data_IF_176030814789
#
_entry.id   IF_176030814789
#
_cell.length_a   1.000
_cell.length_b   1.000
_cell.length_c   1.000
_cell.angle_alpha   90.00
_cell.angle_beta   90.00
_cell.angle_gamma   90.00
#
_symmetry.space_group_name_H-M   'P 1'
#
loop_
_entity.id
_entity.type
_entity.pdbx_description
1 polymer ?
#
# COMPACT_ATOMS: atom_id res chain seq x y z
N UNK A 1 10.49 23.57 5.24
CA UNK A 1 9.59 22.63 6.04
C UNK A 1 9.81 21.79 5.30
N UNK A 2 10.24 20.75 5.37
CA UNK A 2 10.01 19.43 4.29
C UNK A 2 10.43 18.06 4.87
N UNK A 3 9.01 17.73 5.58
CA UNK A 3 8.94 15.83 5.70
C UNK A 3 7.88 15.38 5.18
N UNK A 4 8.52 15.26 4.12
CA UNK A 4 7.42 14.03 3.16
C UNK A 4 6.16 13.49 3.82
N UNK A 5 4.73 14.13 3.72
CA UNK A 5 3.76 14.03 4.26
C UNK A 5 3.14 12.73 4.26
N UNK A 6 3.78 11.51 3.81
CA UNK A 6 3.25 9.75 3.99
C UNK A 6 3.76 9.40 5.57
N UNK A 7 4.77 10.30 5.96
CA UNK A 7 5.36 10.74 7.79
C UNK A 7 3.91 10.69 8.08
N UNK A 8 2.79 12.08 7.61
CA UNK A 8 1.85 12.14 8.90
C UNK A 8 0.36 10.93 8.60
N UNK A 9 1.35 9.27 8.06
CA UNK A 9 0.01 8.80 7.98
C UNK A 9 -0.69 8.52 9.43
N UNK A 10 -1.70 8.44 10.15
CA UNK A 10 -2.70 8.02 11.01
C UNK A 10 -1.57 7.16 11.67
N UNK A 11 -1.40 7.73 12.88
CA UNK A 11 -0.77 6.51 13.96
C UNK A 11 -0.65 4.98 13.75
N UNK A 12 -2.10 4.57 13.61
CA UNK A 12 -2.48 3.18 13.53
C UNK A 12 -1.99 2.56 12.39
N UNK A 13 -1.83 3.50 10.65
CA UNK A 13 -1.51 3.18 9.83
C UNK A 13 -0.26 2.82 9.72
N UNK A 14 0.90 3.90 10.33
CA UNK A 14 2.02 3.67 10.68
C UNK A 14 2.42 2.58 11.59
N UNK A 15 2.03 2.45 12.04
CA UNK A 15 2.52 1.14 13.35
C UNK A 15 2.15 -0.21 12.44
N UNK A 16 0.99 -0.61 11.76
CA UNK A 16 1.25 -1.58 10.94
C UNK A 16 2.02 -1.97 9.60
N UNK A 17 2.24 -0.77 8.93
CA UNK A 17 3.35 -0.65 8.11
C UNK A 17 4.89 -0.95 8.34
N UNK A 18 4.89 -0.38 9.85
CA UNK A 18 6.47 -0.69 10.32
C UNK A 18 6.60 -2.27 10.66
N UNK A 19 5.12 -2.68 11.41
CA UNK A 19 4.84 -3.90 11.48
C UNK A 19 5.30 -4.75 10.43
N UNK A 20 4.59 -4.57 9.35
CA UNK A 20 4.85 -5.28 8.18
C UNK A 20 6.17 -5.34 7.68
N UNK A 21 6.69 -4.36 7.70
CA UNK A 21 8.03 -3.95 6.87
C UNK A 21 9.19 -4.94 7.85
N UNK A 22 9.09 -4.63 8.66
CA UNK A 22 9.90 -5.76 10.06
C UNK A 22 9.79 -7.58 9.51
N UNK A 23 8.12 -7.74 9.57
CA UNK A 23 8.02 -9.42 9.15
C UNK A 23 8.97 -9.34 7.85
N UNK A 24 8.81 -8.58 6.93
CA UNK A 24 9.55 -8.66 5.80
C UNK A 24 11.05 -8.54 5.32
N UNK A 25 11.41 -8.61 6.98
CA UNK A 25 13.01 -8.22 6.94
C UNK A 25 13.61 -6.45 6.15
N UNK A 26 12.70 -5.76 5.73
CA UNK A 26 12.82 -4.60 4.87
C UNK A 26 12.79 -3.28 6.12
N UNK A 27 13.56 -2.05 5.87
CA UNK A 27 13.29 -0.66 6.13
C UNK A 27 11.86 -0.42 6.06
N UNK A 28 11.38 0.04 6.82
CA UNK A 28 9.80 0.76 6.89
C UNK A 28 10.22 1.73 5.02
N UNK A 29 10.73 2.17 5.07
CA UNK A 29 10.85 3.05 3.49
C UNK A 29 10.89 2.08 1.78
N UNK A 30 11.71 1.18 2.73
CA UNK A 30 11.49 0.27 1.25
C UNK A 30 10.46 -0.51 0.90
N UNK A 31 10.03 -0.86 2.25
CA UNK A 31 8.39 -1.27 2.44
C UNK A 31 7.20 -0.93 1.46
N UNK A 32 7.36 0.50 1.99
CA UNK A 32 6.31 1.75 1.54
C UNK A 32 6.96 1.84 0.15
N UNK A 33 7.76 1.33 -0.21
CA UNK A 33 7.94 1.87 -1.90
C UNK A 33 7.51 0.51 -2.55
N UNK A 34 7.88 -0.70 -2.02
CA UNK A 34 7.33 -2.32 -2.81
C UNK A 34 5.73 -1.79 -2.29
N UNK A 35 5.26 -1.43 -1.40
CA UNK A 35 3.24 -1.13 -1.19
C UNK A 35 2.66 -0.17 -2.55
N UNK A 36 3.60 0.93 -2.94
CA UNK A 36 3.06 1.96 -3.86
C UNK A 36 3.49 1.32 -5.11
N UNK A 37 4.64 0.36 -5.57
CA UNK A 37 4.43 -0.01 -6.06
C UNK A 37 3.83 -1.22 -6.71
N UNK A 38 3.29 -2.13 -5.59
CA UNK A 38 2.21 -3.29 -5.88
C UNK A 38 0.69 -2.73 -6.25
N UNK A 39 0.91 -1.39 -5.87
CA UNK A 39 -0.80 -0.41 -5.53
C UNK A 39 -0.77 -0.32 -7.58
N UNK A 40 0.32 0.79 -7.95
CA UNK A 40 -0.23 0.52 -8.93
C UNK A 40 0.27 -0.99 -10.45
N UNK A 41 0.70 -1.91 -9.63
CA UNK A 41 0.43 -3.07 -10.81
C UNK A 41 -0.71 -3.99 -10.42
N UNK A 42 -1.84 -3.39 -9.58
CA UNK A 42 -2.90 -4.08 -9.43
C UNK A 42 -4.18 -3.60 -10.23
N UNK A 43 -4.51 -4.11 -11.12
CA UNK A 43 -6.12 -3.65 -12.03
C UNK A 43 -6.98 -3.46 -10.69
N UNK A 44 -7.85 -2.53 -10.60
CA UNK A 44 -8.56 -2.45 -9.88
C UNK A 44 -9.86 -1.60 -10.48
N UNK A 45 -11.28 -1.92 -10.03
CA UNK A 45 -12.09 -1.24 -10.74
C UNK A 45 -12.07 0.49 -10.89
N UNK A 46 -11.31 0.87 -10.71
CA UNK A 46 -11.15 2.27 -11.29
C UNK A 46 -10.34 2.80 -12.61
N UNK A 47 -9.70 1.19 -12.37
CA UNK A 47 -9.03 1.21 -13.81
C UNK A 47 -10.00 1.15 -15.29
N UNK A 48 -10.83 0.91 -14.94
CA UNK A 48 -12.18 0.83 -15.92
C UNK A 48 -12.35 2.43 -16.26
N UNK A 49 -12.30 3.36 -15.31
CA UNK A 49 -12.83 4.67 -15.53
C UNK A 49 -11.33 5.34 -16.34
N UNK A 50 -10.82 4.92 -15.72
CA UNK A 50 -9.25 5.29 -16.53
C UNK A 50 -8.93 5.32 -17.81
N UNK A 51 -9.32 3.92 -18.17
CA UNK A 51 -9.33 3.87 -19.46
C UNK A 51 -10.43 4.11 -20.46
N UNK A 52 -11.45 4.50 -19.97
CA UNK A 52 -12.25 5.01 -20.30
C UNK A 52 -12.38 6.81 -20.41
N UNK A 53 -11.86 7.34 -19.37
CA UNK A 53 -11.04 8.55 -19.76
C UNK A 53 -9.54 8.89 -20.96
N UNK A 54 -9.59 7.84 -21.02
CA UNK A 54 -8.06 8.33 -21.99
C UNK A 54 -8.93 7.66 -23.22
N UNK A 55 -9.65 7.17 -23.39
CA UNK A 55 -10.29 6.75 -24.99
C UNK A 55 -11.22 8.11 -25.20
N UNK A 56 -11.82 9.17 -24.23
CA UNK A 56 -12.64 10.00 -24.84
C UNK A 56 -11.90 11.35 -24.67
N UNK A 57 -10.87 11.61 -24.26
CA UNK A 57 -9.65 12.29 -23.96
C UNK A 57 -8.24 12.37 -24.88
N UNK A 58 -8.08 11.34 -25.91
CA UNK A 58 -6.89 11.33 -26.21
C UNK A 58 -6.04 12.47 -26.30
N UNK A 59 -4.87 11.98 -25.73
CA UNK A 59 -3.47 13.32 -25.69
C UNK A 59 -3.53 14.49 -24.74
N UNK A 60 -4.73 14.02 -23.55
CA UNK A 60 -4.32 14.73 -22.89
C UNK A 60 -3.59 14.16 -21.32
N UNK A 61 -2.37 14.83 -21.24
CA UNK A 61 -1.48 13.99 -20.31
C UNK A 61 -2.07 14.05 -19.12
N UNK A 62 -1.45 12.89 -18.13
CA UNK A 62 -1.54 12.89 -17.11
C UNK A 62 -1.53 14.13 -15.94
N UNK A 63 -2.28 14.45 -14.80
CA UNK A 63 -1.85 16.13 -14.46
C UNK A 63 -0.54 15.66 -13.79
N UNK A 64 -0.23 16.75 -13.62
CA UNK A 64 1.41 17.19 -13.11
C UNK A 64 1.26 16.10 -11.66
N UNK A 65 2.48 16.11 -10.90
CA UNK A 65 2.31 15.61 -9.37
C UNK A 65 2.05 17.13 -8.87
N UNK A 66 1.18 17.30 -7.67
CA UNK A 66 1.38 18.17 -6.85
C UNK A 66 2.36 18.17 -5.72
N UNK A 67 3.03 19.28 -5.20
CA UNK A 67 4.56 19.54 -4.86
C UNK A 67 4.69 18.30 -3.68
N UNK A 68 3.84 18.25 -3.05
CA UNK A 68 4.00 16.53 -1.73
C UNK A 68 4.17 15.29 -2.49
N UNK A 69 3.10 15.19 -3.61
CA UNK A 69 2.79 14.00 -4.67
C UNK A 69 5.03 13.80 -5.01
N UNK A 70 5.27 15.27 -5.63
CA UNK A 70 6.64 15.07 -6.03
C UNK A 70 7.87 14.75 -4.83
N UNK A 71 7.64 15.44 -3.52
CA UNK A 71 8.34 15.10 -2.98
C UNK A 71 8.59 13.49 -2.27
N UNK A 72 6.93 12.66 -2.45
CA UNK A 72 7.03 11.25 -2.32
C UNK A 72 7.60 10.84 -3.20
N UNK A 73 7.40 10.90 -4.42
CA UNK A 73 7.97 10.36 -5.76
C UNK A 73 9.52 10.50 -5.76
N UNK A 74 10.47 11.61 -5.07
CA UNK A 74 11.88 11.82 -4.96
C UNK A 74 11.91 10.94 -3.70
N UNK A 75 11.14 11.10 -2.18
CA UNK A 75 11.50 10.16 -1.13
C UNK A 75 11.24 8.61 -1.27
N UNK A 76 10.65 8.25 -2.57
CA UNK A 76 11.02 6.89 -2.59
C UNK A 76 11.06 6.22 -3.88
N UNK A 77 11.85 7.19 -4.52
CA UNK A 77 12.87 6.88 -5.99
C UNK A 77 11.63 6.27 -6.98
N UNK A 78 10.47 6.70 -6.81
CA UNK A 78 9.05 5.77 -7.28
C UNK A 78 9.41 6.05 -9.35
N UNK A 79 9.56 5.12 -9.95
CA UNK A 79 9.62 5.14 -11.89
C UNK A 79 7.95 5.31 -12.27
N UNK A 80 9.17 6.37 -13.15
CA UNK A 80 7.70 7.19 -14.04
C UNK A 80 6.51 6.50 -14.50
N UNK A 81 6.16 4.90 -14.54
CA UNK A 81 5.44 4.34 -15.17
C UNK A 81 4.77 4.26 -13.93
N UNK A 82 5.43 3.69 -12.39
CA UNK A 82 4.32 3.71 -11.17
C UNK A 82 3.70 5.01 -10.72
N UNK A 83 4.22 6.30 -10.39
CA UNK A 83 3.61 6.98 -10.55
C UNK A 83 2.66 8.03 -11.02
N UNK A 84 2.84 7.66 -12.64
CA UNK A 84 1.70 7.61 -13.58
C UNK A 84 0.67 6.93 -13.60
N UNK A 85 0.48 6.15 -13.24
CA UNK A 85 -0.69 4.87 -13.17
C UNK A 85 -1.51 5.52 -12.21
N UNK A 86 -0.51 5.75 -10.69
CA UNK A 86 -1.21 6.42 -9.75
C UNK A 86 -1.94 7.85 -9.85
N UNK A 87 -1.78 8.56 -11.00
CA UNK A 87 -1.88 10.03 -11.31
C UNK A 87 -3.16 9.61 -12.16
N UNK A 88 -2.95 9.28 -13.11
CA UNK A 88 -4.79 8.75 -13.53
C UNK A 88 -5.46 8.13 -12.78
N UNK A 89 -5.48 7.15 -11.92
CA UNK A 89 -6.18 7.11 -10.84
C UNK A 89 -6.95 7.96 -9.86
N UNK A 90 -5.55 9.14 -9.30
CA UNK A 90 -5.95 10.20 -9.18
C UNK A 90 -7.24 11.02 -9.26
N UNK A 91 -6.52 11.30 -10.50
CA UNK A 91 -7.41 12.05 -11.84
C UNK A 91 -8.68 11.52 -11.83
N UNK A 92 -8.98 10.53 -12.21
CA UNK A 92 -10.37 9.57 -12.30
C UNK A 92 -10.81 9.69 -11.06
N UNK A 93 -10.48 9.68 -9.65
CA UNK A 93 -10.70 9.89 -8.40
C UNK A 93 -11.06 11.34 -8.08
N UNK A 94 -11.08 12.45 -8.74
CA UNK A 94 -10.95 14.06 -8.70
C UNK A 94 -10.41 14.34 -7.14
N UNK A 95 -9.08 13.66 -7.21
CA UNK A 95 -8.26 14.02 -5.63
C UNK A 95 -6.96 14.24 -6.40
N UNK A 96 -6.19 14.95 -5.21
CA UNK A 96 -4.60 14.97 -5.68
C UNK A 96 -3.59 14.06 -5.68
N UNK A 97 -2.44 13.61 -6.02
CA UNK A 97 -1.66 12.49 -6.44
C UNK A 97 -1.31 12.28 -4.68
N UNK A 98 -0.93 13.05 -3.87
CA UNK A 98 -0.43 13.14 -2.45
C UNK A 98 -1.80 12.30 -1.84
N UNK A 99 -2.76 12.91 -1.80
CA UNK A 99 -3.84 12.33 -1.30
C UNK A 99 -4.49 10.78 -1.92
N UNK A 100 -4.08 10.45 -2.60
CA UNK A 100 -4.49 8.87 -3.68
C UNK A 100 -3.60 8.17 -2.63
N UNK A 101 -2.26 8.17 -3.28
CA UNK A 101 -1.62 7.66 -2.32
C UNK A 101 -1.31 7.50 -1.27
N UNK A 102 -1.87 8.37 -0.18
CA UNK A 102 -2.02 8.61 1.19
C UNK A 102 -3.17 7.66 1.34
N UNK A 103 -4.62 7.79 0.37
CA UNK A 103 -5.76 6.85 0.95
C UNK A 103 -5.49 5.52 0.69
N UNK A 104 -4.58 5.19 -0.50
CA UNK A 104 -4.43 3.54 -0.63
C UNK A 104 -3.74 3.37 0.25
N UNK A 105 -2.52 3.51 0.55
CA UNK A 105 -1.48 2.93 2.04
C UNK A 105 -2.65 3.07 3.62
N UNK A 106 -3.44 4.05 3.65
CA UNK A 106 -4.47 3.73 4.67
C UNK A 106 -5.28 2.63 4.48
N UNK A 107 -5.52 2.29 3.30
CA UNK A 107 -6.44 1.36 3.28
C UNK A 107 -6.04 -0.35 3.18
N UNK A 108 -4.45 0.49 2.24
CA UNK A 108 -3.97 -1.18 2.52
C UNK A 108 -3.38 -1.71 3.91
N UNK A 109 -3.07 -0.79 4.93
CA UNK A 109 -2.96 -0.99 6.54
C UNK A 109 -3.82 -1.34 6.70
N UNK A 110 -5.89 -0.76 6.56
CA UNK A 110 -6.94 -1.51 7.21
C UNK A 110 -7.02 -2.86 6.78
N UNK A 111 -6.49 -3.36 5.50
CA UNK A 111 -7.11 -4.62 5.27
C UNK A 111 -6.27 -5.71 5.76
N UNK A 112 -6.08 -6.51 6.94
CA UNK A 112 -5.47 -7.59 7.39
C UNK A 112 -5.42 -8.35 6.37
N UNK A 113 -4.41 -8.85 6.29
CA UNK A 113 -4.09 -9.99 5.31
C UNK A 113 -3.87 -11.49 5.96
N UNK A 114 -3.67 -12.70 5.66
CA UNK A 114 -3.82 -13.79 5.94
C UNK A 114 -2.18 -13.88 6.55
N UNK A 115 -1.15 -13.05 6.33
CA UNK A 115 0.17 -12.20 6.65
C UNK A 115 0.01 -11.79 8.18
N UNK A 116 -0.53 -11.09 8.10
CA UNK A 116 -0.86 -10.11 9.35
C UNK A 116 -1.46 -11.49 10.81
N UNK A 117 -2.20 -11.83 10.02
CA UNK A 117 -2.60 -12.63 11.39
C UNK A 117 -1.69 -14.15 11.38
N UNK A 118 -0.84 -14.29 10.88
CA UNK A 118 0.16 -15.33 10.75
C UNK A 118 1.09 -14.46 11.62
N UNK A 119 1.57 -13.70 11.61
CA UNK A 119 3.06 -12.83 12.65
C UNK A 119 2.05 -12.19 13.87
N UNK A 120 0.77 -12.14 14.16
CA UNK A 120 0.01 -11.71 15.23
C UNK A 120 0.52 -13.07 16.22
N UNK A 121 0.49 -14.53 15.67
CA UNK A 121 0.60 -15.79 16.00
C UNK A 121 2.04 -16.03 16.04
N UNK A 122 3.36 -15.88 15.48
CA UNK A 122 4.31 -15.84 16.04
C UNK A 122 4.94 -14.79 16.97
N UNK A 123 4.64 -13.58 16.70
CA UNK A 123 4.31 -12.61 17.81
C UNK A 123 4.56 -13.12 19.31
N UNK A 124 2.82 -14.13 19.59
CA UNK A 124 3.04 -14.64 20.49
C UNK A 124 4.04 -15.89 20.83
N UNK A 125 4.39 -16.53 19.62
CA UNK A 125 5.33 -18.05 20.07
C UNK A 125 6.62 -17.24 20.28
N UNK A 126 6.73 -15.77 20.06
CA UNK A 126 8.57 -15.49 20.11
C UNK A 126 8.17 -15.11 21.78
N UNK A 127 6.81 -14.39 22.17
CA UNK A 127 6.85 -14.20 23.87
C UNK A 127 6.82 -15.41 24.53
N UNK A 128 5.87 -16.24 24.19
CA UNK A 128 6.22 -17.97 24.41
C UNK A 128 6.21 -19.15 24.10
N UNK A 129 7.40 -19.35 24.31
CA UNK A 129 7.70 -20.26 23.12
C UNK A 129 7.03 -21.76 23.61
N UNK A 130 6.49 -22.02 24.99
CA UNK A 130 5.99 -23.11 25.33
C UNK A 130 4.46 -23.40 24.59
N UNK A 131 4.18 -22.61 23.73
CA UNK A 131 2.99 -22.85 23.04
C UNK A 131 3.20 -23.45 21.83
N UNK A 132 2.25 -25.08 21.43
CA UNK A 132 2.19 -26.01 20.38
C UNK A 132 1.45 -25.46 19.34
N UNK A 133 2.06 -24.30 18.53
CA UNK A 133 0.68 -23.75 17.53
C UNK A 133 1.29 -24.67 16.24
N UNK A 134 0.37 -25.45 15.82
CA UNK A 134 0.61 -25.80 14.19
C UNK A 134 0.35 -24.95 13.36
N UNK A 135 1.41 -23.91 13.02
CA UNK A 135 1.31 -23.03 12.04
C UNK A 135 0.68 -23.20 10.65
N UNK A 136 0.58 -24.10 10.09
CA UNK A 136 -0.02 -24.72 8.98
C UNK A 136 -1.20 -24.69 8.91
N UNK A 137 -1.76 -25.80 10.18
CA UNK A 137 -3.25 -25.57 10.49
C UNK A 137 -4.03 -24.67 10.43
N UNK A 138 -3.63 -23.63 10.84
CA UNK A 138 -3.77 -22.13 11.52
C UNK A 138 -3.96 -21.38 9.64
N UNK A 139 -2.76 -20.90 9.37
CA UNK A 139 -2.78 -20.56 8.03
C UNK A 139 -3.88 -20.92 7.15
N UNK A 140 -3.94 -22.08 7.01
CA UNK A 140 -5.31 -23.34 5.93
C UNK A 140 -6.11 -22.54 6.57
N UNK A 141 -6.80 -22.76 8.25
CA UNK A 141 -8.18 -22.92 8.93
C UNK A 141 -8.01 -20.57 8.15
N UNK A 142 -7.61 -20.01 8.32
CA UNK A 142 -7.67 -18.73 7.85
C UNK A 142 -8.40 -18.51 6.58
N UNK A 143 -7.03 -19.20 6.17
CA UNK A 143 -7.56 -19.07 4.08
C UNK A 143 -9.04 -19.70 3.85
N UNK A 144 -9.03 -20.44 4.52
CA UNK A 144 -10.83 -21.34 4.38
C UNK A 144 -11.96 -20.28 4.95
N UNK A 145 -11.92 -19.82 6.14
CA UNK A 145 -12.45 -18.40 6.71
C UNK A 145 -12.50 -17.40 6.09
N UNK A 146 -11.75 -16.99 5.53
CA UNK A 146 -11.28 -15.70 4.04
C UNK A 146 -11.78 -16.11 2.72
N UNK A 147 -12.27 -17.57 2.02
CA UNK A 147 -12.28 -18.43 1.02
C UNK A 147 -11.46 -17.93 0.23
N UNK A 148 -9.97 -17.73 0.50
CA UNK A 148 -8.82 -18.40 -0.26
C UNK A 148 -8.87 -19.55 -0.62
#
# INVERSE_FOLDING_TARGET
MTLTEIAALPKPTTEVMRRRARAAGLPTREYLRRELFALAQRRIALDGVVDFLAAERPGHPSPAPDADAAAVIHAYELPAHVWSVLADRAAASAISLADYMRQELITSARRSTVADALLEFDEVLERDPSLVIDREAVAASIRYARGE
#
